data_IF_433001980056
#
_entry.id   IF_433001980056
#
_cell.length_a   1.000
_cell.length_b   1.000
_cell.length_c   1.000
_cell.angle_alpha   90.00
_cell.angle_beta   90.00
_cell.angle_gamma   90.00
#
_symmetry.space_group_name_H-M   'P 1'
#
loop_
_entity.id
_entity.type
_entity.pdbx_description
1 polymer ?
#
# COMPACT_ATOMS: atom_id res chain seq x y z
N UNK A 1 43.27 -27.20 -55.62
CA UNK A 1 42.15 -28.06 -55.62
C UNK A 1 41.29 -28.02 -54.60
N UNK A 2 42.53 -28.74 -53.18
CA UNK A 2 41.60 -28.73 -51.87
C UNK A 2 41.11 -27.47 -51.72
N UNK A 3 41.50 -25.80 -51.63
CA UNK A 3 41.23 -25.12 -51.27
C UNK A 3 39.73 -24.31 -51.62
N UNK A 4 39.32 -24.39 -53.06
CA UNK A 4 37.97 -24.79 -53.39
C UNK A 4 37.22 -25.47 -53.21
N UNK A 5 37.48 -26.76 -52.63
CA UNK A 5 36.22 -27.70 -51.75
C UNK A 5 35.88 -26.94 -50.44
N UNK A 6 36.16 -26.48 -49.62
CA UNK A 6 36.45 -25.64 -48.39
C UNK A 6 35.65 -25.00 -48.32
N UNK A 7 35.96 -23.89 -49.63
CA UNK A 7 34.79 -23.01 -49.59
C UNK A 7 33.34 -23.39 -50.21
N UNK A 8 32.80 -24.24 -50.92
CA UNK A 8 31.68 -24.90 -51.12
C UNK A 8 31.35 -25.30 -50.02
N UNK A 9 31.51 -25.85 -48.77
CA UNK A 9 31.85 -26.17 -47.73
C UNK A 9 30.61 -25.68 -46.72
N UNK A 10 31.84 -24.36 -46.53
CA UNK A 10 31.58 -23.44 -46.01
C UNK A 10 30.39 -22.70 -46.22
N UNK A 11 29.80 -22.40 -47.32
CA UNK A 11 28.49 -21.60 -48.26
C UNK A 11 27.35 -22.48 -47.80
N UNK A 12 27.35 -23.92 -48.61
CA UNK A 12 26.55 -24.97 -47.71
C UNK A 12 26.05 -24.77 -46.45
N UNK A 13 27.46 -24.48 -45.35
CA UNK A 13 26.65 -24.60 -43.98
C UNK A 13 26.03 -23.63 -43.41
N UNK A 14 26.14 -22.14 -44.23
CA UNK A 14 25.74 -20.99 -43.74
C UNK A 14 24.35 -20.88 -44.25
N UNK A 15 24.09 -21.30 -46.11
CA UNK A 15 22.45 -21.51 -46.68
C UNK A 15 21.65 -22.38 -45.52
N UNK A 16 22.57 -23.70 -45.09
CA UNK A 16 21.47 -24.65 -44.45
C UNK A 16 21.40 -24.30 -42.74
N UNK A 17 22.29 -23.35 -42.04
CA UNK A 17 22.12 -22.74 -40.97
C UNK A 17 20.88 -21.36 -41.34
N UNK A 18 20.68 -20.96 -42.29
CA UNK A 18 19.67 -19.97 -42.74
C UNK A 18 18.15 -21.12 -42.77
N UNK A 19 18.42 -22.25 -43.32
CA UNK A 19 16.99 -23.07 -43.24
C UNK A 19 17.30 -24.25 -41.77
N UNK A 20 18.14 -24.18 -40.72
CA UNK A 20 17.80 -24.98 -39.54
C UNK A 20 17.03 -23.50 -38.98
N UNK A 21 16.95 -22.24 -38.84
CA UNK A 21 16.45 -21.47 -38.31
C UNK A 21 14.61 -20.99 -38.96
N UNK A 22 13.95 -21.79 -38.96
CA UNK A 22 13.10 -21.62 -39.70
C UNK A 22 11.99 -20.38 -39.10
N UNK A 23 12.17 -20.16 -37.78
CA UNK A 23 11.65 -19.30 -37.17
C UNK A 23 12.16 -17.90 -37.32
N UNK A 24 13.30 -17.79 -37.50
CA UNK A 24 13.79 -16.28 -38.39
C UNK A 24 13.45 -15.77 -39.55
N UNK A 25 12.55 -17.27 -40.49
CA UNK A 25 12.30 -16.68 -41.73
C UNK A 25 11.05 -16.65 -41.51
N UNK A 26 10.31 -16.84 -41.05
CA UNK A 26 9.07 -17.15 -40.41
C UNK A 26 8.61 -15.46 -40.11
N UNK A 27 9.20 -15.19 -38.78
CA UNK A 27 9.27 -13.69 -38.16
C UNK A 27 9.25 -12.64 -39.12
N UNK A 28 10.27 -13.11 -40.14
CA UNK A 28 10.79 -11.53 -40.98
C UNK A 28 9.73 -11.68 -41.99
N UNK A 29 8.82 -12.49 -42.38
CA UNK A 29 7.85 -12.60 -43.60
C UNK A 29 6.55 -12.44 -43.20
N UNK A 30 6.19 -12.29 -42.09
CA UNK A 30 4.42 -11.64 -41.80
C UNK A 30 4.54 -10.42 -40.40
N UNK A 31 4.80 -9.52 -41.73
CA UNK A 31 4.38 -8.34 -40.75
C UNK A 31 3.48 -7.87 -40.19
N UNK A 32 2.05 -8.74 -40.48
CA UNK A 32 1.23 -8.61 -39.61
C UNK A 32 1.56 -8.98 -38.61
N UNK A 33 2.64 -10.55 -38.08
CA UNK A 33 2.74 -10.97 -37.03
C UNK A 33 3.65 -9.80 -36.09
N UNK A 34 4.42 -9.32 -36.64
CA UNK A 34 5.51 -7.93 -35.77
C UNK A 34 4.87 -6.89 -35.57
N UNK A 35 3.90 -6.00 -36.97
CA UNK A 35 2.94 -4.84 -36.09
C UNK A 35 1.48 -5.98 -34.97
N UNK A 36 1.57 -6.98 -35.25
CA UNK A 36 0.41 -8.00 -33.94
C UNK A 36 1.31 -7.37 -32.29
N UNK A 37 2.54 -7.76 -32.71
CA UNK A 37 3.63 -7.85 -31.16
C UNK A 37 3.83 -6.86 -30.67
N UNK A 38 4.31 -5.67 -31.97
CA UNK A 38 4.48 -4.20 -31.63
C UNK A 38 3.05 -2.98 -30.99
N UNK A 39 2.32 -3.49 -31.37
CA UNK A 39 0.79 -3.18 -30.56
C UNK A 39 0.64 -3.67 -29.27
N UNK A 40 0.40 -5.21 -28.94
CA UNK A 40 0.75 -5.49 -28.02
C UNK A 40 1.53 -4.75 -27.01
N UNK A 41 3.00 -4.73 -27.13
CA UNK A 41 3.60 -4.13 -26.38
C UNK A 41 3.50 -2.67 -25.83
N UNK A 42 2.89 -1.63 -27.19
CA UNK A 42 2.49 -0.81 -27.00
C UNK A 42 1.08 -0.21 -26.10
N UNK A 43 0.33 -1.08 -26.40
CA UNK A 43 -1.13 -1.20 -25.22
C UNK A 43 -0.71 -1.71 -24.02
N UNK A 44 0.47 -2.25 -23.60
CA UNK A 44 0.78 -2.93 -22.27
C UNK A 44 1.85 -1.65 -21.95
N UNK A 45 2.13 -0.71 -22.34
CA UNK A 45 2.71 0.11 -22.09
C UNK A 45 2.25 1.46 -21.33
N UNK A 46 1.05 1.52 -22.19
CA UNK A 46 -0.35 2.50 -21.64
C UNK A 46 -0.92 2.08 -20.67
N UNK A 47 -1.02 1.06 -20.65
CA UNK A 47 -1.62 -0.06 -19.23
C UNK A 47 -0.49 0.51 -18.02
N UNK A 48 0.16 0.26 -18.07
CA UNK A 48 1.29 0.19 -17.11
C UNK A 48 1.66 1.74 -16.74
N UNK A 49 1.77 2.83 -17.78
CA UNK A 49 1.71 4.25 -17.72
C UNK A 49 0.70 4.41 -16.38
N UNK A 50 -0.76 3.94 -17.04
CA UNK A 50 -2.11 4.74 -16.44
C UNK A 50 -2.08 4.00 -14.94
N UNK A 51 -1.40 2.66 -15.09
CA UNK A 51 -1.63 2.32 -13.80
C UNK A 51 -0.66 3.02 -12.77
N UNK A 52 0.85 3.72 -13.36
CA UNK A 52 1.47 4.31 -12.50
C UNK A 52 1.25 5.88 -12.22
N UNK A 53 0.34 6.49 -12.97
CA UNK A 53 -0.11 7.73 -12.93
C UNK A 53 -1.42 7.46 -11.75
N UNK A 54 -2.04 6.47 -11.47
CA UNK A 54 -3.36 6.19 -10.61
C UNK A 54 -2.43 5.99 -9.19
N UNK A 55 -1.35 5.45 -8.76
CA UNK A 55 -0.95 4.93 -7.95
C UNK A 55 -0.52 6.29 -7.41
N UNK A 56 0.21 7.53 -8.08
CA UNK A 56 0.86 8.33 -7.85
C UNK A 56 -0.11 9.28 -7.08
N UNK A 57 -1.42 9.94 -8.07
CA UNK A 57 -2.64 10.16 -7.49
C UNK A 57 -3.29 9.48 -6.10
N UNK A 58 -3.13 8.20 -5.75
CA UNK A 58 -3.59 7.82 -4.32
C UNK A 58 -2.90 8.03 -3.23
N UNK A 59 -0.90 7.82 -3.68
CA UNK A 59 -0.56 8.20 -2.43
C UNK A 59 -0.66 9.97 -2.24
N UNK A 60 -0.53 10.52 -3.22
CA UNK A 60 -0.73 11.84 -2.99
C UNK A 60 -1.74 12.51 -2.01
N UNK A 61 -3.06 11.37 -2.32
CA UNK A 61 -3.92 11.61 -1.72
C UNK A 61 -4.15 11.12 -0.26
N UNK A 62 -3.23 10.03 -0.22
CA UNK A 62 -2.84 9.65 0.98
C UNK A 62 -2.05 10.51 2.31
N UNK A 63 -1.11 11.28 1.91
CA UNK A 63 -0.46 12.22 2.13
C UNK A 63 -1.17 13.48 2.63
N UNK A 64 -2.29 13.51 1.78
CA UNK A 64 -3.19 14.48 2.58
C UNK A 64 -4.20 14.39 3.61
N UNK A 65 -4.27 13.27 3.22
CA UNK A 65 -5.27 12.17 4.98
C UNK A 65 -4.68 12.40 5.53
N UNK A 66 -3.41 11.88 5.75
CA UNK A 66 -2.78 11.53 7.13
C UNK A 66 -2.62 13.14 7.68
N UNK A 67 -1.90 13.93 6.63
CA UNK A 67 -1.53 15.52 7.27
C UNK A 67 -2.83 16.19 7.66
N UNK A 68 -4.24 15.54 7.63
CA UNK A 68 -5.45 15.82 7.84
C UNK A 68 -5.60 15.84 9.72
N UNK A 69 -4.89 13.86 9.55
CA UNK A 69 -5.11 13.20 10.20
C UNK A 69 -4.01 13.71 11.93
N UNK A 70 -2.81 14.17 11.03
CA UNK A 70 -1.85 14.59 12.37
C UNK A 70 -2.62 15.83 12.88
N UNK A 71 -2.80 16.82 11.95
CA UNK A 71 -3.01 18.35 12.06
C UNK A 71 -4.62 18.50 13.21
N UNK A 72 -5.72 17.79 12.26
CA UNK A 72 -6.74 17.64 13.83
C UNK A 72 -7.38 16.93 14.16
N UNK A 73 -6.16 15.76 14.16
CA UNK A 73 -6.64 14.35 15.56
C UNK A 73 -8.03 14.28 15.62
N UNK A 74 -8.81 14.13 14.11
CA UNK A 74 -10.05 13.83 13.87
C UNK A 74 -10.56 11.90 14.62
N UNK A 75 -9.31 11.17 14.82
CA UNK A 75 -9.76 10.20 15.73
C UNK A 75 -9.88 10.17 17.13
N UNK A 76 -9.81 11.34 17.97
CA UNK A 76 -9.85 11.53 19.14
C UNK A 76 -11.79 11.87 19.47
N UNK A 77 -12.38 12.18 18.22
CA UNK A 77 -13.69 12.27 18.06
C UNK A 77 -14.21 10.65 18.04
N UNK A 78 -15.35 10.44 19.25
CA UNK A 78 -15.79 9.65 19.35
C UNK A 78 -16.74 8.92 17.62
N UNK A 79 -17.65 9.71 17.40
CA UNK A 79 -18.47 10.05 16.48
C UNK A 79 -17.48 10.11 14.72
N UNK A 80 -16.38 10.11 15.17
CA UNK A 80 -15.56 10.13 13.73
C UNK A 80 -15.65 9.13 12.80
N UNK A 81 -16.18 9.18 11.63
CA UNK A 81 -16.11 8.12 10.46
C UNK A 81 -16.34 8.60 9.22
N UNK A 82 -15.87 7.56 8.25
CA UNK A 82 -15.79 7.74 6.94
C UNK A 82 -16.64 8.92 6.31
N UNK A 83 -17.99 8.55 6.67
CA UNK A 83 -19.06 9.93 6.45
C UNK A 83 -19.16 11.03 7.13
N UNK A 84 -18.34 11.54 8.27
CA UNK A 84 -18.36 12.02 8.33
C UNK A 84 -17.14 13.24 7.76
N UNK A 85 -16.08 12.58 7.85
CA UNK A 85 -14.66 12.65 6.71
C UNK A 85 -14.73 13.16 5.90
N UNK A 86 -15.44 12.17 4.76
CA UNK A 86 -15.98 12.45 3.48
C UNK A 86 -16.88 14.43 3.46
N UNK A 87 -17.90 14.68 4.48
CA UNK A 87 -18.37 15.91 4.57
C UNK A 87 -17.72 16.92 5.14
N UNK A 88 -16.57 16.55 5.60
CA UNK A 88 -15.39 17.49 5.99
C UNK A 88 -14.21 18.15 4.65
N UNK A 89 -14.01 16.89 3.81
CA UNK A 89 -13.46 17.38 2.93
C UNK A 89 -13.72 17.18 1.68
N UNK A 90 -14.93 17.05 1.56
CA UNK A 90 -15.62 17.47 -0.11
C UNK A 90 -14.87 16.18 -0.76
N UNK A 91 -14.78 15.00 -0.36
CA UNK A 91 -14.50 13.65 -1.60
C UNK A 91 -14.85 12.55 -0.95
N UNK A 92 -15.51 12.03 -2.00
CA UNK A 92 -16.19 10.53 -2.15
C UNK A 92 -15.06 10.01 -0.86
N UNK A 93 -16.02 8.99 -0.15
CA UNK A 93 -15.09 8.06 1.13
C UNK A 93 -14.46 6.82 0.62
N UNK A 94 -14.85 6.66 -1.13
CA UNK A 94 -14.44 5.19 -1.74
C UNK A 94 -12.77 5.82 -2.35
N UNK A 95 -12.87 6.89 -2.77
CA UNK A 95 -11.44 7.81 -2.68
C UNK A 95 -10.29 7.44 -1.47
N UNK A 96 -10.92 8.43 -0.32
CA UNK A 96 -10.38 8.09 0.75
C UNK A 96 -9.95 7.28 1.47
N UNK A 97 -10.73 5.48 1.28
CA UNK A 97 -10.97 4.41 1.68
C UNK A 97 -9.73 3.69 0.69
N UNK A 98 -9.95 3.67 -0.36
CA UNK A 98 -8.70 3.14 -1.82
C UNK A 98 -7.01 3.45 -1.12
N UNK A 99 -6.79 5.03 -1.10
CA UNK A 99 -5.87 5.59 -0.97
C UNK A 99 -5.43 5.56 0.61
N UNK A 100 -6.24 5.15 1.30
CA UNK A 100 -5.57 4.04 2.90
C UNK A 100 -5.24 2.79 2.73
N UNK A 101 -6.17 2.30 2.06
CA UNK A 101 -6.07 0.51 1.86
C UNK A 101 -4.87 0.47 1.25
N UNK A 102 -4.48 1.09 -0.06
CA UNK A 102 -2.93 0.81 -1.00
C UNK A 102 -1.99 1.20 -0.34
N UNK A 103 -1.89 2.21 0.31
CA UNK A 103 -0.87 2.71 1.25
C UNK A 103 -0.48 1.46 2.58
N UNK A 104 -1.47 1.45 3.24
CA UNK A 104 -1.35 0.53 4.61
C UNK A 104 -1.66 -0.32 4.75
N UNK A 105 -2.43 -1.35 3.60
CA UNK A 105 -3.03 -2.34 3.63
C UNK A 105 -4.42 -2.43 4.38
N UNK A 106 -5.03 -1.36 5.09
CA UNK A 106 -6.03 -0.86 5.98
C UNK A 106 -7.13 -0.43 5.63
N UNK A 107 -8.36 -1.05 6.30
CA UNK A 107 -9.38 -0.47 5.75
C UNK A 107 -9.71 1.09 6.91
N UNK A 108 -10.53 1.73 6.30
CA UNK A 108 -10.59 2.97 6.85
C UNK A 108 -10.87 2.92 8.47
N UNK A 109 -12.06 1.89 9.17
CA UNK A 109 -12.18 1.60 10.92
C UNK A 109 -10.60 1.15 11.47
N UNK A 110 -9.89 0.40 10.76
CA UNK A 110 -8.82 -0.54 10.79
C UNK A 110 -8.06 1.50 10.90
N UNK A 111 -7.67 1.60 10.17
CA UNK A 111 -6.52 3.04 10.23
C UNK A 111 -7.09 3.94 11.19
N UNK A 112 -8.06 4.27 11.41
CA UNK A 112 -8.99 4.95 12.67
C UNK A 112 -8.46 4.16 13.57
N UNK A 113 -8.52 3.21 13.95
CA UNK A 113 -8.09 2.95 15.57
C UNK A 113 -6.74 2.60 15.65
N UNK A 114 -5.90 2.35 14.16
CA UNK A 114 -4.55 2.45 14.72
C UNK A 114 -3.56 3.90 15.04
N UNK A 115 -4.57 5.09 14.69
CA UNK A 115 -4.21 6.04 15.06
C UNK A 115 -4.51 6.60 16.52
N UNK A 116 -5.51 5.94 16.70
CA UNK A 116 -6.50 5.71 18.63
C UNK A 116 -5.37 5.47 19.49
N UNK A 117 -4.80 4.33 19.10
CA UNK A 117 -3.73 3.22 19.75
C UNK A 117 -2.26 4.11 19.86
N UNK A 118 -2.09 4.46 18.26
CA UNK A 118 -0.60 5.19 18.34
C UNK A 118 -0.60 6.58 19.20
N UNK A 119 -1.88 6.84 18.95
CA UNK A 119 -2.42 8.44 19.87
C UNK A 119 -1.70 8.27 21.42
N UNK A 120 -2.67 7.07 21.90
CA UNK A 120 -2.46 6.21 23.03
C UNK A 120 -0.89 6.07 23.83
N UNK A 121 -0.35 5.02 23.05
CA UNK A 121 1.04 5.60 23.25
C UNK A 121 1.77 6.44 23.47
N UNK A 122 2.06 6.97 22.32
CA UNK A 122 2.18 8.57 22.47
C UNK A 122 1.95 9.56 23.73
N UNK A 123 0.77 9.43 24.62
CA UNK A 123 0.79 10.00 25.37
C UNK A 123 1.02 9.61 26.70
N UNK A 124 1.12 7.96 27.00
CA UNK A 124 1.58 7.22 27.47
C UNK A 124 3.35 7.44 28.26
N UNK A 125 3.80 8.16 26.92
CA UNK A 125 5.28 8.62 27.44
C UNK A 125 5.28 9.40 28.32
N UNK A 126 4.19 10.09 28.86
CA UNK A 126 3.90 11.16 29.81
C UNK A 126 3.26 10.10 31.06
N UNK A 127 3.85 10.09 32.14
CA UNK A 127 2.92 9.42 33.49
C UNK A 127 1.67 10.09 34.12
N UNK A 128 1.87 11.53 33.97
CA UNK A 128 0.80 12.32 34.47
C UNK A 128 -0.69 12.16 33.02
N UNK A 129 -0.16 12.00 32.11
CA UNK A 129 -1.38 11.03 31.24
C UNK A 129 -2.31 10.02 31.82
N UNK A 130 -1.80 8.96 32.36
CA UNK A 130 -2.24 7.65 33.01
C UNK A 130 -2.69 7.58 34.28
N UNK A 131 -1.82 8.22 34.81
CA UNK A 131 -1.68 7.86 36.79
C UNK A 131 -2.62 8.02 37.53
N UNK A 132 -3.16 8.86 37.43
CA UNK A 132 -4.33 9.39 37.89
C UNK A 132 -6.25 8.86 37.21
N UNK A 133 -5.97 8.30 36.07
CA UNK A 133 -7.21 7.63 34.85
C UNK A 133 -8.02 6.01 34.88
N UNK A 134 -8.52 5.87 34.94
CA UNK A 134 -9.34 4.82 34.66
C UNK A 134 -8.57 4.51 33.46
N UNK A 135 -9.19 2.74 32.87
CA UNK A 135 -8.76 3.09 31.46
C UNK A 135 -10.15 3.24 30.87
N UNK A 136 -11.61 3.29 31.23
CA UNK A 136 -12.42 4.35 30.51
C UNK A 136 -11.91 5.57 30.74
N UNK A 137 -12.11 6.16 31.33
CA UNK A 137 -11.42 8.04 31.11
C UNK A 137 -10.47 8.00 30.17
N UNK A 138 -9.49 7.12 30.06
CA UNK A 138 -8.44 7.06 28.97
C UNK A 138 -8.89 6.37 27.39
N UNK A 139 -10.02 5.53 27.84
CA UNK A 139 -10.68 5.41 26.14
C UNK A 139 -11.60 6.24 25.44
N UNK A 140 -12.06 7.41 26.51
CA UNK A 140 -12.22 8.04 26.03
C UNK A 140 -12.20 9.44 25.06
N UNK A 141 -10.87 9.69 26.87
CA UNK A 141 -10.06 10.58 26.27
C UNK A 141 -9.57 10.20 24.35
N UNK A 142 -9.03 9.14 23.84
CA UNK A 142 -8.50 8.77 23.03
C UNK A 142 -9.62 7.92 21.77
N UNK A 143 -10.95 8.58 22.10
CA UNK A 143 -12.01 8.71 21.45
C UNK A 143 -12.82 7.26 20.99
N UNK A 144 -12.36 6.53 21.73
CA UNK A 144 -13.50 5.35 21.81
C UNK A 144 -14.67 5.57 22.78
N UNK A 145 -15.89 5.19 22.17
CA UNK A 145 -17.11 5.15 23.04
C UNK A 145 -17.48 3.59 23.71
N UNK A 146 -16.45 3.01 23.68
CA UNK A 146 -16.92 1.88 24.72
C UNK A 146 -15.15 1.22 25.41
N UNK A 147 -14.72 1.21 26.38
CA UNK A 147 -13.37 0.63 27.28
C UNK A 147 -13.26 -0.75 26.09
N UNK A 148 -14.72 -1.61 26.04
CA UNK A 148 -14.26 -3.23 25.47
C UNK A 148 -14.02 -3.15 24.20
N UNK A 149 -14.09 -2.39 23.53
CA UNK A 149 -14.05 -1.72 22.13
C UNK A 149 -12.43 -0.93 22.13
N UNK A 150 -11.81 -0.40 23.23
CA UNK A 150 -10.44 0.12 23.03
C UNK A 150 -9.41 -1.32 23.58
N UNK A 151 -10.23 -2.57 23.96
CA UNK A 151 -9.04 -3.59 24.76
C UNK A 151 -9.27 -4.13 23.56
N UNK A 152 -10.17 -4.76 22.81
CA UNK A 152 -10.18 -5.88 21.28
C UNK A 152 -9.12 -4.59 20.71
N UNK A 153 -9.38 -3.74 20.45
CA UNK A 153 -8.48 -3.25 18.84
C UNK A 153 -7.23 -2.76 19.88
N UNK A 154 -6.83 -2.54 21.11
CA UNK A 154 -5.03 -2.20 20.97
C UNK A 154 -4.31 -3.86 21.67
N UNK A 155 -5.15 -4.74 22.01
CA UNK A 155 -4.74 -6.21 21.99
C UNK A 155 -4.65 -6.35 20.49
N UNK A 156 -5.38 -6.19 20.03
CA UNK A 156 -5.39 -6.94 18.51
C UNK A 156 -3.92 -6.18 17.61
N UNK A 157 -3.48 -4.96 17.83
CA UNK A 157 -2.36 -3.99 17.49
C UNK A 157 -1.55 -4.15 18.33
N UNK A 158 -1.09 -4.24 19.47
CA UNK A 158 -0.27 -4.66 20.46
C UNK A 158 -0.07 -6.06 20.73
N UNK A 159 -0.52 -7.01 20.43
CA UNK A 159 -0.80 -7.96 21.04
C UNK A 159 -0.73 -7.90 23.23
N UNK A 160 -1.15 -6.98 23.42
CA UNK A 160 -1.14 -7.46 25.19
C UNK A 160 -2.33 -6.34 25.52
N UNK A 161 -2.78 -6.29 26.47
CA UNK A 161 -3.66 -5.56 26.77
C UNK A 161 -3.73 -4.07 27.57
N UNK A 162 -4.48 -3.11 27.30
CA UNK A 162 -3.85 -2.05 28.06
C UNK A 162 -3.61 -1.67 28.87
N UNK A 163 -4.32 -2.68 29.97
CA UNK A 163 -3.80 -2.54 31.59
C UNK A 163 -2.27 -3.39 31.54
N UNK A 164 -2.13 -4.46 30.96
CA UNK A 164 -0.68 -4.89 31.06
C UNK A 164 0.42 -4.19 30.00
N UNK A 165 0.46 -2.93 29.12
CA UNK A 165 1.12 -2.78 28.47
C UNK A 165 1.25 -0.97 29.91
N UNK A 166 -0.07 -1.08 30.37
CA UNK A 166 0.61 0.56 31.38
C UNK A 166 1.24 -0.41 32.62
N UNK A 167 1.17 -0.94 32.74
CA UNK A 167 1.80 -1.94 33.86
C UNK A 167 3.56 -1.91 34.11
N UNK A 168 3.61 -2.60 32.31
CA UNK A 168 5.08 -2.44 31.86
C UNK A 168 5.72 -1.19 31.96
N UNK A 169 4.87 -0.16 31.63
CA UNK A 169 6.06 1.39 32.07
C UNK A 169 5.97 1.76 33.11
N UNK A 170 5.20 1.12 34.12
CA UNK A 170 5.38 1.54 35.76
C UNK A 170 6.65 0.84 36.20
N UNK A 171 7.12 -0.39 35.56
CA UNK A 171 7.58 -1.17 36.04
C UNK A 171 9.13 -0.82 35.16
N UNK A 172 9.35 -0.36 34.08
CA UNK A 172 10.93 0.45 33.41
C UNK A 172 11.54 1.23 34.12
N UNK A 173 10.46 2.33 34.75
CA UNK A 173 10.76 3.97 35.38
C UNK A 173 11.39 3.35 36.85
N UNK A 174 12.03 2.23 37.24
CA UNK A 174 12.73 2.05 38.14
C UNK A 174 13.80 1.36 38.02
#
# INVERSE_FOLDING_TARGET
MISSLIGLASTLVLLFAIFLIPDFLFVAKDPEFMEDEFLEEEEQEEEDYLDYISRQAENDLFVKVNRFFDSNKPFLDPDFTLMKFEKTVGLSGRYISEAIKDVTGMNFPQYLNQCRVNYFKQKCANPEFYQDKTIEELAQEIGYKSVNNFYIHFKKIEGVTPKDFLNSLEQGND
#
